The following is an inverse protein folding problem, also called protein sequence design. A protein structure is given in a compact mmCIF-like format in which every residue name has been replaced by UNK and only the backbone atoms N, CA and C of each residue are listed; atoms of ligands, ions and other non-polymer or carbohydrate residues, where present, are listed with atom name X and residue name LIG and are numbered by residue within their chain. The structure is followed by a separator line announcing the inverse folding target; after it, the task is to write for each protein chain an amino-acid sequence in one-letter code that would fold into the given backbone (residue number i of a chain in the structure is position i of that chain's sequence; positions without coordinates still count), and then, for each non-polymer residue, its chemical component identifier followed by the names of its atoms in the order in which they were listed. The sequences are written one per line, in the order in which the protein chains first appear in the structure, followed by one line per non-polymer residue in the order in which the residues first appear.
data_IF_621618554847
#
_entry.id   IF_621618554847
#
_cell.length_a   1.000
_cell.length_b   1.000
_cell.length_c   1.000
_cell.angle_alpha   90.00
_cell.angle_beta   90.00
_cell.angle_gamma   90.00
#
_symmetry.space_group_name_H-M   'P 1'
#
loop_
_entity.id
_entity.type
_entity.pdbx_description
1 polymer ?
#
# COMPACT_ATOMS: atom_id res chain seq x y z
N UNK A 1 -4.36 -10.78 51.42
CA UNK A 1 -4.88 -9.73 51.92
C UNK A 1 -3.92 -9.45 50.58
N UNK A 2 -4.11 -9.13 48.67
CA UNK A 2 -4.63 -7.84 48.06
C UNK A 2 -3.51 -7.02 48.18
N UNK A 3 -3.48 -6.69 46.73
CA UNK A 3 -3.77 -5.47 45.54
C UNK A 3 -3.04 -6.37 44.80
N UNK A 4 -3.48 -6.00 43.47
CA UNK A 4 -3.54 -5.91 42.14
C UNK A 4 -2.85 -4.33 41.75
N UNK A 5 -2.38 -4.36 40.91
CA UNK A 5 -3.15 -3.94 39.39
C UNK A 5 -2.33 -4.28 38.51
N UNK A 6 -2.20 -5.10 37.65
CA UNK A 6 -1.72 -4.52 35.85
C UNK A 6 -1.59 -3.38 35.11
N UNK A 7 -0.76 -2.68 34.52
CA UNK A 7 -0.86 -1.81 33.40
C UNK A 7 0.49 -1.73 32.37
N UNK A 8 0.29 -2.81 31.75
CA UNK A 8 1.30 -3.05 30.20
C UNK A 8 1.19 -1.40 29.86
N UNK A 9 2.29 -0.69 29.94
CA UNK A 9 1.91 0.28 29.43
C UNK A 9 2.42 0.33 28.25
N UNK A 10 1.68 -0.15 26.88
CA UNK A 10 2.03 0.26 25.51
C UNK A 10 2.32 1.67 25.20
N UNK A 11 3.61 1.96 25.01
CA UNK A 11 3.38 3.40 24.69
C UNK A 11 3.21 3.94 23.51
N UNK A 12 2.54 5.21 23.63
CA UNK A 12 1.47 5.88 22.76
C UNK A 12 2.41 5.94 21.39
N UNK A 13 1.51 4.89 20.07
CA UNK A 13 1.99 4.82 18.93
C UNK A 13 2.23 6.58 18.62
N UNK A 14 3.09 7.00 17.85
CA UNK A 14 3.18 8.21 17.29
C UNK A 14 1.93 8.62 16.33
N UNK A 15 1.63 9.39 16.76
CA UNK A 15 0.37 10.24 16.02
C UNK A 15 0.86 11.04 14.95
N UNK A 16 0.89 10.46 13.63
CA UNK A 16 0.97 11.85 12.19
C UNK A 16 -0.35 12.36 12.02
N UNK A 17 -1.23 12.34 12.57
CA UNK A 17 -2.83 13.21 11.85
C UNK A 17 -3.77 11.99 11.96
N UNK A 18 -5.02 12.83 12.63
CA UNK A 18 -5.98 11.98 12.10
C UNK A 18 -6.93 11.72 11.05
N UNK A 19 -5.99 11.70 9.66
CA UNK A 19 -6.83 11.47 8.44
C UNK A 19 -6.52 9.41 8.09
N UNK A 20 -8.05 9.28 7.96
CA UNK A 20 -8.69 8.02 7.75
C UNK A 20 -8.83 7.68 6.44
N UNK A 21 -8.96 6.29 5.75
CA UNK A 21 -9.80 5.97 4.75
C UNK A 21 -10.36 4.24 5.48
N UNK A 22 -11.53 4.53 5.33
CA UNK A 22 -12.11 2.96 5.62
C UNK A 22 -11.82 2.13 4.64
N UNK A 23 -11.74 0.52 5.08
CA UNK A 23 -11.36 -0.63 4.16
C UNK A 23 -11.93 -1.55 4.15
N UNK A 24 -12.01 -2.29 3.62
CA UNK A 24 -12.81 -3.87 3.72
C UNK A 24 -11.86 -4.82 4.28
N UNK A 25 -12.41 -4.58 5.56
CA UNK A 25 -11.60 -5.71 6.81
C UNK A 25 -13.00 -6.10 7.49
N UNK A 26 -12.77 -6.81 8.53
CA UNK A 26 -13.30 -7.52 9.92
C UNK A 26 -12.58 -6.81 11.23
N UNK A 27 -11.45 -6.30 11.12
CA UNK A 27 -10.71 -6.09 11.93
C UNK A 27 -10.49 -4.66 12.18
N UNK A 28 -10.86 -3.62 12.86
CA UNK A 28 -10.89 -3.01 13.75
C UNK A 28 -9.49 -2.41 13.75
N UNK A 29 -8.69 -2.78 14.35
CA UNK A 29 -7.52 -2.52 14.68
C UNK A 29 -6.60 -2.64 13.07
N UNK A 30 -6.86 -3.75 12.21
CA UNK A 30 -6.44 -4.12 11.28
C UNK A 30 -6.69 -2.60 10.21
N UNK A 31 -7.99 -1.96 10.38
CA UNK A 31 -7.95 -0.90 9.58
C UNK A 31 -7.21 0.42 10.50
N UNK A 32 -6.96 -0.05 11.42
CA UNK A 32 -6.02 1.45 12.55
C UNK A 32 -5.00 1.05 11.94
N UNK A 33 -3.89 0.66 11.61
CA UNK A 33 -2.84 -0.23 11.10
C UNK A 33 -2.26 0.27 9.65
N UNK A 34 -3.85 -0.17 8.67
CA UNK A 34 -3.52 0.34 7.65
C UNK A 34 -3.75 1.89 7.51
N UNK A 35 -4.49 2.58 7.90
CA UNK A 35 -4.56 3.84 8.13
C UNK A 35 -3.15 4.94 8.72
N UNK A 36 -2.67 4.41 9.61
CA UNK A 36 -1.08 4.63 9.83
C UNK A 36 -0.45 4.51 8.82
N UNK A 37 -0.17 3.37 8.18
CA UNK A 37 0.43 2.81 6.87
C UNK A 37 0.30 3.88 5.86
N UNK A 38 -1.10 4.27 5.74
CA UNK A 38 -1.19 5.36 4.70
C UNK A 38 -0.44 6.96 4.88
N UNK A 39 -0.95 6.86 6.67
CA UNK A 39 -0.14 8.57 6.50
C UNK A 39 0.93 8.69 6.86
N UNK A 40 2.01 7.32 6.89
CA UNK A 40 3.27 7.44 6.87
C UNK A 40 3.63 7.58 5.11
N UNK A 41 2.97 6.56 4.09
CA UNK A 41 3.14 7.04 2.81
C UNK A 41 3.16 8.17 2.58
N UNK A 42 2.11 9.17 3.02
CA UNK A 42 1.81 10.70 2.77
C UNK A 42 2.60 11.60 3.30
N UNK A 43 3.56 11.04 4.53
CA UNK A 43 4.47 11.71 5.31
C UNK A 43 6.30 11.60 4.55
N UNK A 44 6.23 10.55 3.34
CA UNK A 44 6.71 9.85 2.94
C UNK A 44 8.12 8.81 3.21
N UNK A 45 7.59 8.23 4.41
CA UNK A 45 8.43 7.29 5.27
C UNK A 45 8.13 5.51 5.01
N UNK A 46 8.47 5.55 4.05
CA UNK A 46 7.61 4.13 3.46
C UNK A 46 8.31 2.94 4.43
N UNK A 47 9.48 2.94 5.03
CA UNK A 47 10.00 1.86 5.83
C UNK A 47 8.87 1.78 7.30
N UNK A 48 8.25 2.65 7.42
CA UNK A 48 7.58 2.43 8.64
C UNK A 48 5.58 2.34 7.98
N UNK A 49 5.70 2.53 6.85
CA UNK A 49 4.43 2.40 6.22
C UNK A 49 4.34 0.67 6.11
N UNK A 50 5.39 0.17 5.27
CA UNK A 50 5.79 -1.19 5.35
C UNK A 50 5.38 -2.24 6.54
N UNK A 51 6.07 -1.50 7.35
CA UNK A 51 5.47 -1.96 8.99
C UNK A 51 3.95 -2.03 9.35
N UNK A 52 3.43 -1.04 8.99
CA UNK A 52 2.15 -0.50 9.26
C UNK A 52 1.36 -1.72 8.82
N UNK A 53 1.13 -1.52 6.88
CA UNK A 53 1.21 -3.08 6.41
C UNK A 53 1.02 -3.97 6.62
N UNK A 54 2.19 -4.61 6.89
CA UNK A 54 2.33 -6.06 7.90
C UNK A 54 1.74 -5.98 8.69
N UNK A 55 1.17 -4.86 9.62
CA UNK A 55 0.42 -5.32 10.94
C UNK A 55 -1.06 -5.74 10.70
N UNK A 56 -1.22 -4.53 9.58
CA UNK A 56 -3.04 -4.89 9.38
C UNK A 56 -3.15 -6.61 8.49
N UNK A 57 -1.51 -7.31 7.34
CA UNK A 57 -2.14 -8.32 7.12
C UNK A 57 -1.82 -9.54 8.94
N UNK A 58 -0.85 -9.03 9.45
CA UNK A 58 -0.85 -9.93 10.49
C UNK A 58 -2.31 -10.22 11.49
N UNK A 59 -2.86 -8.78 11.42
CA UNK A 59 -4.08 -8.93 11.95
C UNK A 59 -5.62 -9.41 11.46
N UNK A 60 -5.41 -9.26 9.94
CA UNK A 60 -5.98 -9.41 9.17
C UNK A 60 -5.68 -10.01 8.02
N UNK A 61 -5.33 -11.61 7.73
CA UNK A 61 -4.64 -12.15 6.77
C UNK A 61 -5.71 -11.92 5.51
N UNK A 62 -6.67 -11.76 5.25
CA UNK A 62 -7.88 -11.30 4.27
C UNK A 62 -7.86 -10.70 4.03
N UNK A 63 -7.33 -9.35 4.44
CA UNK A 63 -7.31 -7.98 3.61
C UNK A 63 -6.36 -7.51 2.53
N UNK A 64 -7.28 -7.50 1.71
CA UNK A 64 -6.53 -6.94 0.68
C UNK A 64 -5.64 -5.78 0.12
N UNK A 65 -6.04 -4.59 1.06
CA UNK A 65 -5.53 -3.38 1.25
C UNK A 65 -4.34 -3.62 1.85
N UNK A 66 -4.11 -4.45 2.69
CA UNK A 66 -2.82 -4.66 3.42
C UNK A 66 -2.05 -5.13 2.42
N UNK A 67 -1.98 -6.11 1.47
CA UNK A 67 -0.84 -6.59 0.64
C UNK A 67 -0.84 -5.13 -0.21
N UNK A 68 -2.15 -4.49 -1.02
CA UNK A 68 -1.70 -3.33 -1.73
C UNK A 68 -0.98 -2.29 -0.87
N UNK A 69 -0.71 -2.23 0.17
CA UNK A 69 -0.31 -1.31 0.55
C UNK A 69 1.21 -1.57 0.94
N UNK A 70 1.78 -3.02 1.40
CA UNK A 70 2.91 -3.77 1.12
C UNK A 70 3.34 -3.20 -0.24
N UNK A 71 2.91 -3.12 -1.66
CA UNK A 71 3.52 -3.49 -2.96
C UNK A 71 3.77 -1.79 -3.13
N UNK A 72 2.42 -1.08 -2.56
CA UNK A 72 2.68 0.45 -3.04
C UNK A 72 3.92 1.02 -1.92
N UNK A 73 3.86 0.84 -0.87
CA UNK A 73 4.68 1.43 -0.03
C UNK A 73 6.21 1.21 -0.29
N UNK A 74 6.59 -0.09 -1.09
CA UNK A 74 7.72 -0.82 -1.49
C UNK A 74 8.39 -0.57 -2.72
N UNK A 75 7.27 0.09 -3.58
CA UNK A 75 7.61 0.73 -5.26
C UNK A 75 8.40 1.78 -4.83
N UNK A 76 8.69 2.31 -5.92
CA UNK A 76 9.37 3.57 -6.34
C UNK A 76 8.48 5.18 -5.77
N UNK A 77 8.76 6.01 -5.53
CA UNK A 77 7.81 7.30 -5.43
C UNK A 77 8.82 8.43 -5.58
N UNK A 78 8.07 9.54 -5.44
CA UNK A 78 8.94 10.56 -6.31
C UNK A 78 10.17 11.26 -5.53
N UNK A 79 10.69 10.71 -4.11
CA UNK A 79 12.47 10.73 -3.92
C UNK A 79 12.96 10.06 -4.00
N UNK A 80 12.21 8.31 -4.48
CA UNK A 80 12.97 7.11 -4.44
C UNK A 80 12.52 6.60 -5.72
N UNK A 81 12.51 7.30 -7.08
CA UNK A 81 12.39 6.28 -8.36
C UNK A 81 12.91 5.49 -8.64
N UNK A 82 12.92 4.15 -9.65
CA UNK A 82 13.81 3.17 -9.67
C UNK A 82 14.85 3.32 -9.69
N UNK A 83 15.34 4.38 -10.91
CA UNK A 83 16.94 4.69 -10.74
C UNK A 83 17.39 4.83 -9.86
N UNK A 84 17.37 5.41 -8.64
CA UNK A 84 17.91 5.76 -7.38
C UNK A 84 17.86 5.17 -6.31
N UNK A 85 16.71 3.92 -6.30
CA UNK A 85 17.12 2.53 -5.69
C UNK A 85 18.42 1.50 -5.48
N UNK A 86 19.08 1.29 -4.68
CA UNK A 86 20.09 0.93 -4.64
C UNK A 86 19.99 -0.77 -5.86
N UNK A 87 21.03 -0.81 -6.68
CA UNK A 87 21.24 -2.08 -7.23
C UNK A 87 21.01 -3.25 -6.71
N UNK A 88 21.35 -3.83 -5.11
CA UNK A 88 20.99 -4.59 -4.69
C UNK A 88 19.79 -4.28 -3.82
N UNK A 89 19.30 -3.61 -4.13
CA UNK A 89 17.92 -3.17 -3.45
C UNK A 89 16.67 -3.37 -4.77
N UNK A 90 17.01 -3.05 -5.61
CA UNK A 90 16.08 -2.85 -6.48
C UNK A 90 15.06 -4.11 -6.51
N UNK A 91 15.92 -5.24 -7.23
CA UNK A 91 15.16 -6.12 -7.23
C UNK A 91 14.47 -7.10 -6.54
N UNK A 92 15.04 -6.43 -5.14
CA UNK A 92 14.05 -7.06 -3.92
C UNK A 92 12.88 -6.41 -3.95
N UNK A 93 12.83 -5.49 -4.29
CA UNK A 93 12.03 -4.04 -3.80
C UNK A 93 10.87 -4.58 -5.45
N UNK A 94 11.29 -4.79 -6.28
CA UNK A 94 10.42 -5.31 -7.94
C UNK A 94 9.81 -6.71 -7.74
N UNK A 95 10.46 -7.21 -6.74
CA UNK A 95 10.08 -9.28 -6.43
C UNK A 95 8.89 -8.39 -5.55
N UNK A 96 8.88 -8.14 -4.27
CA UNK A 96 7.66 -8.12 -3.30
C UNK A 96 6.94 -7.04 -3.96
N UNK A 97 7.16 -6.12 -4.75
CA UNK A 97 6.23 -5.21 -5.09
C UNK A 97 4.89 -6.53 -6.04
N UNK A 98 5.86 -7.22 -6.94
CA UNK A 98 5.16 -8.13 -7.62
C UNK A 98 4.03 -8.99 -6.61
N UNK A 99 4.69 -9.83 -5.87
CA UNK A 99 4.80 -11.04 -5.20
C UNK A 99 3.20 -10.15 -4.21
N UNK A 100 3.21 -8.81 -3.92
CA UNK A 100 1.99 -8.05 -2.57
C UNK A 100 1.15 -8.02 -3.63
N UNK A 101 0.85 -7.42 -5.01
CA UNK A 101 0.31 -6.78 -6.10
C UNK A 101 -0.77 -8.00 -6.57
N UNK A 102 0.03 -8.89 -6.92
CA UNK A 102 -0.81 -10.55 -6.82
C UNK A 102 -1.30 -11.10 -5.81
N UNK A 103 -0.84 -11.01 -4.74
CA UNK A 103 -1.52 -11.69 -3.76
C UNK A 103 -3.03 -10.86 -3.44
N UNK A 104 -3.12 -9.60 -3.54
CA UNK A 104 -4.07 -8.78 -3.57
C UNK A 104 -4.73 -8.41 -4.54
N UNK A 105 -4.62 -9.25 -5.60
CA UNK A 105 -5.78 -9.22 -6.82
C UNK A 105 -5.94 -10.81 -6.96
N UNK A 106 -5.57 -11.63 -5.92
CA UNK A 106 -5.96 -13.38 -5.61
C UNK A 106 -7.37 -13.12 -4.72
N UNK A 107 -7.08 -12.41 -3.62
CA UNK A 107 -7.50 -12.17 -2.56
C UNK A 107 -8.83 -11.25 -3.19
N UNK A 108 -8.91 -10.21 -3.70
CA UNK A 108 -10.50 -9.66 -4.32
C UNK A 108 -11.15 -10.38 -4.85
N UNK A 109 -10.88 -11.55 -5.43
CA UNK A 109 -11.54 -12.43 -6.46
C UNK A 109 -12.92 -13.19 -5.47
N UNK A 110 -12.61 -12.95 -4.26
CA UNK A 110 -13.49 -13.47 -2.94
C UNK A 110 -14.04 -12.87 -2.19
N UNK A 111 -13.29 -11.57 -1.98
CA UNK A 111 -13.62 -10.37 -0.53
C UNK A 111 -14.39 -9.59 -1.58
N UNK A 112 -15.37 -9.03 -0.25
CA UNK A 112 -16.83 -8.01 -0.89
C UNK A 112 -15.86 -6.68 -0.43
N UNK A 113 -14.60 -6.43 -1.40
CA UNK A 113 -14.25 -4.96 -1.46
C UNK A 113 -15.20 -4.39 -2.44
N UNK A 114 -15.09 -3.26 -1.79
CA UNK A 114 -15.41 -1.62 -2.60
C UNK A 114 -15.31 -1.25 -4.09
N UNK A 115 -16.17 -1.06 -4.88
CA UNK A 115 -15.42 -0.62 -6.13
C UNK A 115 -14.06 0.14 -6.53
N UNK A 116 -13.57 1.11 -5.32
CA UNK A 116 -12.82 1.97 -5.71
C UNK A 116 -11.35 0.91 -5.03
N UNK A 117 -11.50 -0.06 -4.06
CA UNK A 117 -10.45 -0.93 -4.05
C UNK A 117 -10.34 -2.36 -5.08
N UNK A 118 -11.10 -2.30 -5.42
CA UNK A 118 -10.76 -3.44 -6.72
C UNK A 118 -10.27 -2.45 -7.74
N UNK A 119 -10.65 -1.74 -7.91
CA UNK A 119 -10.18 -0.46 -9.14
C UNK A 119 -8.13 -0.36 -8.73
N UNK A 120 -7.93 0.59 -7.33
CA UNK A 120 -6.65 0.82 -7.04
C UNK A 120 -6.24 -0.77 -6.90
N UNK A 121 -6.62 -1.76 -6.72
CA UNK A 121 -5.53 -2.89 -6.84
C UNK A 121 -5.30 -3.58 -8.23
N UNK A 122 -6.28 -3.57 -9.30
CA UNK A 122 -6.20 -3.24 -10.48
C UNK A 122 -4.81 -2.74 -11.21
N UNK A 123 -4.94 -1.16 -10.49
CA UNK A 123 -4.00 -0.23 -11.15
C UNK A 123 -2.52 -0.67 -10.46
N UNK A 124 -2.77 -1.08 -9.07
CA UNK A 124 -1.30 -1.46 -8.71
C UNK A 124 -0.57 -2.31 -9.53
N UNK A 125 -1.57 -3.16 -10.24
CA UNK A 125 -1.03 -4.81 -10.02
C UNK A 125 -0.68 -4.39 -11.43
N UNK A 126 -1.28 -3.72 -12.34
CA UNK A 126 -0.45 -2.65 -13.61
C UNK A 126 0.77 -2.13 -13.85
N UNK A 127 1.38 -1.34 -11.96
CA UNK A 127 2.49 -0.81 -12.07
C UNK A 127 4.05 -1.96 -11.96
N UNK A 128 3.24 -3.50 -11.59
CA UNK A 128 4.67 -4.37 -11.12
C UNK A 128 3.52 -5.36 -11.99
N UNK A 129 4.80 -5.39 -13.12
CA UNK A 129 3.95 -6.74 -14.42
C UNK A 129 5.08 -7.98 -14.33
N UNK A 130 6.18 -8.00 -13.46
CA UNK A 130 7.17 -9.35 -13.57
C UNK A 130 7.82 -9.29 -12.13
N UNK A 131 8.44 -10.55 -11.72
CA UNK A 131 8.70 -10.57 -10.67
C UNK A 131 10.21 -10.32 -10.68
N UNK A 132 10.75 -9.85 -11.86
CA UNK A 132 12.15 -9.29 -11.72
C UNK A 132 11.92 -8.56 -13.85
N UNK A 133 12.89 -7.38 -13.59
CA UNK A 133 13.03 -6.22 -14.75
C UNK A 133 14.91 -6.60 -14.51
N UNK A 134 15.28 -6.31 -16.26
CA UNK A 134 16.55 -6.26 -16.50
C UNK A 134 16.98 -4.60 -16.77
N UNK A 135 15.95 -3.69 -17.27
CA UNK A 135 16.15 -2.61 -17.93
C UNK A 135 15.42 -1.47 -16.78
N UNK A 136 16.14 -0.45 -16.51
CA UNK A 136 15.24 0.86 -15.91
C UNK A 136 14.42 1.42 -16.79
N UNK A 137 14.56 1.41 -18.42
CA UNK A 137 13.37 1.41 -19.27
C UNK A 137 12.22 0.90 -19.50
N UNK A 138 11.90 -0.81 -18.52
CA UNK A 138 11.09 -1.55 -18.19
C UNK A 138 10.48 -0.93 -17.28
N UNK A 139 10.53 -0.63 -16.69
CA UNK A 139 10.54 0.09 -15.39
C UNK A 139 9.53 1.21 -15.48
N UNK A 140 10.21 2.08 -16.13
CA UNK A 140 9.63 3.43 -16.49
C UNK A 140 8.07 3.08 -17.57
N UNK A 141 8.35 1.85 -18.43
CA UNK A 141 7.18 1.78 -19.31
C UNK A 141 5.79 1.47 -18.03
N UNK A 142 6.25 0.41 -16.66
CA UNK A 142 5.63 -0.02 -15.86
C UNK A 142 4.85 1.26 -15.48
N UNK A 143 5.65 2.60 -15.03
CA UNK A 143 5.28 3.38 -14.02
C UNK A 143 4.33 4.27 -15.16
N UNK A 144 4.28 4.16 -16.70
CA UNK A 144 3.85 5.38 -17.70
C UNK A 144 2.20 4.30 -17.74
N UNK A 145 2.22 3.14 -17.79
CA UNK A 145 0.83 2.03 -17.72
C UNK A 145 0.03 2.58 -16.41
N UNK A 146 0.85 2.29 -15.39
CA UNK A 146 0.19 2.80 -13.78
C UNK A 146 -0.40 4.00 -14.20
N UNK A 147 0.04 5.05 -14.69
CA UNK A 147 0.01 6.21 -14.62
C UNK A 147 -1.38 6.66 -15.32
N UNK A 148 -1.68 5.79 -17.02
CA UNK A 148 -2.71 5.48 -17.20
C UNK A 148 -3.41 4.88 -16.51
N UNK A 149 -3.75 3.64 -15.78
CA UNK A 149 -4.59 3.06 -15.25
C UNK A 149 -5.19 3.96 -14.25
N UNK A 150 -4.39 5.09 -13.49
CA UNK A 150 -4.93 5.83 -12.33
C UNK A 150 -5.19 6.55 -13.01
N UNK A 151 -5.47 7.21 -14.48
CA UNK A 151 -6.38 7.80 -14.89
C UNK A 151 -7.45 7.86 -15.57
N UNK A 152 -7.23 6.43 -15.27
CA UNK A 152 -8.97 5.28 -15.62
C UNK A 152 -10.03 5.85 -13.75
N UNK A 153 -8.90 5.04 -12.96
CA UNK A 153 -9.53 5.20 -11.22
C UNK A 153 -9.58 6.65 -10.82
N UNK A 154 -9.04 7.73 -11.39
CA UNK A 154 -9.75 8.76 -11.25
C UNK A 154 -10.82 9.11 -11.99
N UNK A 155 -10.97 9.22 -12.80
CA UNK A 155 -12.06 9.10 -14.01
C UNK A 155 -13.35 8.95 -12.95
N UNK A 156 -13.41 7.25 -12.61
CA UNK A 156 -14.56 6.70 -12.50
C UNK A 156 -14.81 7.21 -10.45
N UNK A 157 -13.86 7.70 -9.83
CA UNK A 157 -13.54 8.14 -8.65
C UNK A 157 -13.05 9.78 -8.59
N UNK A 158 -13.61 10.37 -8.99
CA UNK A 158 -12.65 11.83 -8.76
C UNK A 158 -12.83 12.54 -7.41
N UNK A 159 -13.99 12.02 -6.91
CA UNK A 159 -14.09 12.61 -5.67
C UNK A 159 -13.70 12.50 -4.65
N UNK A 160 -13.02 10.90 -4.56
CA UNK A 160 -11.96 9.98 -3.56
C UNK A 160 -10.75 10.96 -3.40
N UNK A 161 -10.85 11.67 -2.35
CA UNK A 161 -9.31 12.52 -2.19
C UNK A 161 -7.76 11.77 -2.14
N UNK A 162 -8.03 10.33 -2.11
CA UNK A 162 -6.89 9.17 -1.85
C UNK A 162 -6.61 9.10 -3.35
N UNK A 163 -7.90 8.60 -4.36
CA UNK A 163 -7.64 8.58 -5.61
C UNK A 163 -7.40 9.48 -6.43
N UNK A 164 -7.18 10.94 -5.86
CA UNK A 164 -6.66 12.47 -6.35
C UNK A 164 -5.37 12.51 -6.20
N UNK A 165 -4.74 11.87 -4.79
CA UNK A 165 -3.64 11.89 -4.15
C UNK A 165 -3.34 11.14 -5.06
N UNK A 166 -3.18 9.89 -4.95
CA UNK A 166 -2.35 9.01 -5.63
C UNK A 166 -2.32 8.60 -6.91
N UNK A 167 -3.29 9.34 -7.57
CA UNK A 167 -3.39 9.93 -9.01
C UNK A 167 -2.22 10.83 -9.49
N UNK A 168 -2.17 11.85 -8.76
CA UNK A 168 -1.11 12.77 -8.97
C UNK A 168 0.28 11.77 -8.41
N UNK A 169 0.31 11.42 -7.83
CA UNK A 169 1.69 10.85 -7.49
C UNK A 169 1.94 9.52 -8.84
N UNK A 170 1.17 9.32 -9.71
CA UNK A 170 1.80 8.31 -10.51
C UNK A 170 1.99 9.22 -11.94
N UNK A 171 1.76 10.04 -11.86
CA UNK A 171 1.84 11.29 -13.06
C UNK A 171 3.63 11.85 -13.13
#
# INVERSE_FOLDING_TARGET
MNGQWRGIFMEPYFELGPYTRSITTKSVEAETWFNRGLNWCYAFHHKEAIRCFNKTIELDPACVMGYWGVAYATGPYYNIPWEKMSPSGRPEAIKICYEYSRKAKELRETAPLSEVEKALCDALAIRFQANKANEIEELKKWDDDYADAMRLVYRDFSDDYDVCALTAEAL
#
